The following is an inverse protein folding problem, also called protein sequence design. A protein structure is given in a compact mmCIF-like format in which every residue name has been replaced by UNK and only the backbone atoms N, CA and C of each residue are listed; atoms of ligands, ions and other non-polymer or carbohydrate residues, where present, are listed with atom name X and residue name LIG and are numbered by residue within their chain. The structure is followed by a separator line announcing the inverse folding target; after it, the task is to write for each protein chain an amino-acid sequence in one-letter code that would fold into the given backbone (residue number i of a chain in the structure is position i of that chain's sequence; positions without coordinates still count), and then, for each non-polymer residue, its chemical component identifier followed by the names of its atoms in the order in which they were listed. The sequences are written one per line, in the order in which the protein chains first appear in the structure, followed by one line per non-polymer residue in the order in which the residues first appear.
data_IF_975283761363
#
_entry.id   IF_975283761363
#
_cell.length_a   1.000
_cell.length_b   1.000
_cell.length_c   1.000
_cell.angle_alpha   90.00
_cell.angle_beta   90.00
_cell.angle_gamma   90.00
#
_symmetry.space_group_name_H-M   'P 1'
#
loop_
_entity.id
_entity.type
_entity.pdbx_description
1 polymer ?
#
# COMPACT_ATOMS: atom_id res chain seq x y z
N UNK A 1 15.24 -11.88 14.78
CA UNK A 1 15.35 -11.04 14.09
C UNK A 1 15.25 -10.10 14.57
N UNK A 2 15.96 -9.07 14.08
CA UNK A 2 16.25 -7.28 14.47
C UNK A 2 14.65 -7.08 13.73
N UNK A 3 13.48 -6.38 14.77
CA UNK A 3 12.51 -5.66 14.16
C UNK A 3 12.89 -4.33 13.45
N UNK A 4 12.39 -3.72 12.32
CA UNK A 4 12.26 -2.67 11.67
C UNK A 4 10.86 -2.34 11.88
N UNK A 5 11.09 -1.16 12.55
CA UNK A 5 9.48 -0.67 12.82
C UNK A 5 9.23 0.13 11.37
N UNK A 6 7.51 0.57 11.12
CA UNK A 6 7.16 1.32 10.16
C UNK A 6 7.13 3.06 10.73
N UNK A 7 6.98 3.22 12.52
CA UNK A 7 7.09 4.93 12.58
C UNK A 7 7.49 5.40 12.30
N UNK A 8 9.58 5.30 12.22
CA UNK A 8 10.75 5.94 12.03
C UNK A 8 10.26 6.86 10.57
N UNK A 9 9.94 5.17 9.71
CA UNK A 9 9.98 5.83 8.22
C UNK A 9 8.54 6.56 7.98
N UNK A 10 7.67 6.66 8.82
CA UNK A 10 6.47 7.70 8.58
C UNK A 10 6.79 9.25 9.14
N UNK A 11 7.73 9.18 10.06
CA UNK A 11 8.24 10.09 10.59
C UNK A 11 8.57 10.90 9.19
N UNK A 12 9.64 10.12 8.74
CA UNK A 12 10.38 10.56 7.45
C UNK A 12 9.56 10.92 6.58
N UNK A 13 9.10 10.63 6.02
CA UNK A 13 7.69 10.56 5.00
C UNK A 13 7.06 12.16 5.90
N UNK A 14 6.93 12.51 6.92
CA UNK A 14 5.52 13.59 7.49
C UNK A 14 7.00 14.18 7.43
N UNK A 15 8.38 14.44 7.30
CA UNK A 15 8.91 15.80 6.87
C UNK A 15 9.42 16.23 5.54
N UNK A 16 9.31 15.08 4.79
CA UNK A 16 9.25 15.19 3.08
C UNK A 16 8.14 15.93 3.36
N UNK A 17 7.02 15.69 3.43
CA UNK A 17 5.78 16.28 2.94
C UNK A 17 5.55 17.53 3.61
N UNK A 18 6.33 17.86 4.94
CA UNK A 18 6.16 19.33 5.37
C UNK A 18 7.33 20.36 4.19
N UNK A 19 7.70 19.71 3.78
CA UNK A 19 9.17 20.39 2.93
C UNK A 19 8.57 20.55 1.44
N UNK A 20 7.27 19.46 1.46
CA UNK A 20 6.70 20.04 -0.44
C UNK A 20 5.81 21.01 0.12
N UNK A 21 5.14 21.00 0.91
CA UNK A 21 3.58 21.87 1.77
C UNK A 21 4.08 23.35 1.18
N UNK A 22 5.11 23.00 1.84
CA UNK A 22 5.78 24.73 1.95
C UNK A 22 5.81 25.21 0.07
N UNK A 23 6.20 24.57 -0.77
CA UNK A 23 5.89 24.68 -2.12
C UNK A 23 4.68 25.36 -2.73
N UNK A 24 3.47 24.83 -1.94
CA UNK A 24 2.13 24.98 -2.46
C UNK A 24 1.42 26.34 -2.32
N UNK A 25 1.05 27.03 -2.78
CA UNK A 25 0.63 28.63 -2.56
C UNK A 25 -0.97 28.04 -2.40
N UNK A 26 -1.41 28.21 -2.02
CA UNK A 26 -3.15 28.62 -1.29
C UNK A 26 -3.78 27.46 -0.36
N UNK A 27 -4.79 26.75 -0.13
CA UNK A 27 -5.12 25.98 0.89
C UNK A 27 -4.65 24.27 0.62
N UNK A 28 -4.37 23.63 1.62
CA UNK A 28 -3.88 22.65 1.85
C UNK A 28 -4.43 21.38 1.11
N UNK A 29 -3.92 20.52 0.39
CA UNK A 29 -4.33 19.62 -0.70
C UNK A 29 -5.34 18.73 0.20
N UNK A 30 -6.88 18.33 -0.62
CA UNK A 30 -7.95 17.55 -0.09
C UNK A 30 -8.27 16.32 -0.46
N UNK A 31 -8.04 15.36 0.16
CA UNK A 31 -8.16 13.90 0.17
C UNK A 31 -9.65 13.74 0.15
N UNK A 32 -10.27 13.14 -0.98
CA UNK A 32 -11.28 12.80 -1.12
C UNK A 32 -11.44 11.26 -0.57
N UNK A 33 -12.07 10.51 0.42
CA UNK A 33 -12.00 9.84 1.14
C UNK A 33 -13.83 9.12 0.52
N UNK A 34 -13.98 7.42 0.03
CA UNK A 34 -15.47 7.55 -0.85
C UNK A 34 -15.00 5.87 -0.21
N UNK A 35 -16.56 5.33 0.66
CA UNK A 35 -16.52 4.58 0.64
C UNK A 35 -17.92 4.11 0.74
N UNK A 36 -18.65 2.88 0.33
CA UNK A 36 -19.56 2.55 -0.09
C UNK A 36 -20.18 1.19 1.37
N UNK A 37 -21.37 1.77 2.00
CA UNK A 37 -21.36 0.71 2.61
C UNK A 37 -20.84 0.91 4.26
N UNK A 38 -21.18 0.35 5.33
CA UNK A 38 -20.60 -0.12 6.66
C UNK A 38 -19.48 -1.25 7.11
N UNK A 39 -18.78 -1.54 6.12
CA UNK A 39 -17.65 -2.68 5.97
C UNK A 39 -17.09 -1.70 7.38
N UNK A 40 -16.75 -2.72 8.66
CA UNK A 40 -15.98 -2.46 9.48
C UNK A 40 -14.33 -1.83 9.68
N UNK A 41 -13.90 -2.90 8.21
CA UNK A 41 -12.42 -2.75 8.13
C UNK A 41 -12.23 -1.56 7.13
N UNK A 42 -13.36 -1.40 6.48
CA UNK A 42 -13.05 0.53 5.79
C UNK A 42 -13.83 1.00 6.40
N UNK A 43 -14.68 1.21 7.45
CA UNK A 43 -14.35 2.06 8.77
C UNK A 43 -13.56 2.91 9.58
N UNK A 44 -12.35 1.43 9.53
CA UNK A 44 -11.43 1.82 10.39
C UNK A 44 -9.79 2.40 9.94
N UNK A 45 -10.13 1.58 8.64
CA UNK A 45 -9.18 2.18 7.65
C UNK A 45 -9.69 4.10 7.59
N UNK A 46 -10.64 4.39 7.18
CA UNK A 46 -10.75 5.58 6.91
C UNK A 46 -10.19 6.41 7.78
N UNK A 47 -10.89 5.97 9.32
CA UNK A 47 -10.50 7.05 10.33
C UNK A 47 -9.24 6.90 10.40
N UNK A 48 -8.49 6.25 10.59
CA UNK A 48 -6.74 6.07 10.21
C UNK A 48 -6.17 7.10 9.24
N UNK A 49 -7.11 7.23 8.16
CA UNK A 49 -6.39 8.02 7.07
C UNK A 49 -7.15 9.75 7.61
N UNK A 50 -8.22 9.64 7.51
CA UNK A 50 -8.26 11.25 8.11
C UNK A 50 -7.45 12.08 9.59
N UNK A 51 -6.99 10.66 10.53
CA UNK A 51 -6.40 11.21 11.54
C UNK A 51 -5.03 11.39 10.73
N UNK A 52 -4.41 10.57 9.38
CA UNK A 52 -3.17 10.30 9.38
C UNK A 52 -3.26 11.70 8.45
N UNK A 53 -4.18 12.20 7.92
CA UNK A 53 -4.03 13.62 7.06
C UNK A 53 -3.87 14.90 7.85
N UNK A 54 -5.09 14.67 9.02
CA UNK A 54 -4.87 15.97 9.94
C UNK A 54 -3.83 15.91 10.66
N UNK A 55 -2.51 14.82 10.81
CA UNK A 55 -1.42 14.68 12.01
C UNK A 55 -0.48 15.27 10.55
N UNK A 56 -0.49 15.24 9.17
CA UNK A 56 0.22 15.62 7.92
C UNK A 56 0.09 17.43 7.85
N UNK A 57 -1.41 17.89 8.49
CA UNK A 57 -1.95 19.25 7.87
C UNK A 57 -2.31 18.87 6.66
N UNK A 58 -3.26 17.93 6.55
CA UNK A 58 -3.75 17.97 4.95
C UNK A 58 -5.51 17.71 5.25
N UNK A 59 -6.10 18.40 4.49
CA UNK A 59 -7.66 18.34 4.83
C UNK A 59 -7.86 16.90 4.00
N UNK A 60 -9.26 16.31 4.60
CA UNK A 60 -9.77 15.34 4.07
C UNK A 60 -10.84 15.68 3.86
N UNK A 61 -11.90 15.13 2.98
CA UNK A 61 -13.27 14.50 3.42
C UNK A 61 -13.90 13.08 2.62
N UNK A 62 -14.79 12.78 3.93
CA UNK A 62 -15.25 11.54 3.47
C UNK A 62 -16.48 11.51 3.16
N UNK A 63 -16.43 10.92 2.05
CA UNK A 63 -18.07 10.64 1.29
C UNK A 63 -18.47 9.01 1.11
N UNK A 64 -19.64 9.20 1.55
CA UNK A 64 -20.20 8.09 2.19
C UNK A 64 -21.81 7.66 1.38
N UNK A 65 -21.38 6.47 0.96
CA UNK A 65 -22.80 5.97 -0.04
C UNK A 65 -23.57 4.65 0.60
N UNK A 66 -24.66 4.72 0.72
CA UNK A 66 -25.48 3.47 1.15
C UNK A 66 -24.78 2.41 0.94
N UNK A 67 -25.03 1.18 1.39
CA UNK A 67 -24.75 -0.23 0.91
C UNK A 67 -25.45 -0.48 -0.71
N UNK A 68 -26.47 -0.12 -0.79
CA UNK A 68 -27.65 -0.36 -2.27
C UNK A 68 -27.73 0.33 -2.86
N UNK A 69 -26.59 1.48 -2.93
CA UNK A 69 -26.32 2.73 -3.65
C UNK A 69 -26.72 2.22 -5.37
N UNK A 70 -27.06 2.49 -6.48
CA UNK A 70 -27.15 1.64 -7.61
C UNK A 70 -25.54 2.15 -8.40
N UNK A 71 -25.46 1.33 -9.46
CA UNK A 71 -24.04 1.76 -10.05
C UNK A 71 -24.29 3.09 -10.91
N UNK A 72 -25.57 3.17 -11.67
CA UNK A 72 -25.58 4.75 -12.27
C UNK A 72 -25.34 5.80 -11.24
N UNK A 73 -26.46 5.61 -9.83
CA UNK A 73 -26.24 6.42 -8.95
C UNK A 73 -24.65 6.57 -8.73
N UNK A 74 -24.00 5.77 -7.81
CA UNK A 74 -22.90 5.70 -7.44
C UNK A 74 -21.40 6.53 -8.51
N UNK A 75 -21.63 6.58 -10.12
CA UNK A 75 -21.14 6.83 -11.00
C UNK A 75 -21.27 8.14 -11.09
N UNK A 76 -22.30 8.97 -10.85
CA UNK A 76 -22.73 10.13 -11.30
C UNK A 76 -21.99 10.86 -10.00
N UNK A 77 -22.24 10.26 -8.82
CA UNK A 77 -21.52 11.22 -7.91
C UNK A 77 -19.65 11.39 -7.30
N UNK A 78 -19.49 10.00 -7.75
CA UNK A 78 -18.42 9.48 -8.06
C UNK A 78 -17.93 10.67 -9.37
N UNK A 79 -18.74 10.87 -10.46
CA UNK A 79 -17.90 11.89 -11.56
C UNK A 79 -17.87 13.28 -11.13
N UNK A 80 -18.67 13.69 -9.83
CA UNK A 80 -19.32 14.86 -9.54
C UNK A 80 -17.27 15.49 -8.40
N UNK A 81 -17.06 14.63 -7.70
CA UNK A 81 -15.69 14.13 -6.56
C UNK A 81 -14.74 14.19 -7.74
N UNK A 82 -14.52 13.70 -8.25
CA UNK A 82 -13.85 13.37 -9.60
C UNK A 82 -13.15 14.77 -10.10
N UNK A 83 -14.11 15.14 -11.00
CA UNK A 83 -13.93 16.54 -11.11
C UNK A 83 -14.10 17.96 -10.41
N UNK A 84 -14.31 17.62 -9.76
CA UNK A 84 -14.24 18.96 -8.74
C UNK A 84 -12.60 19.61 -8.02
N UNK A 85 -12.13 20.18 -8.40
CA UNK A 85 -10.99 21.07 -8.79
C UNK A 85 -10.28 21.45 -7.11
N UNK A 86 -10.96 21.37 -6.08
CA UNK A 86 -10.81 21.58 -5.24
C UNK A 86 -10.39 20.21 -4.19
N UNK A 87 -10.74 19.12 -4.76
CA UNK A 87 -10.42 17.51 -4.45
C UNK A 87 -9.02 17.75 -4.89
N UNK A 88 -7.68 16.94 -4.63
CA UNK A 88 -6.15 16.51 -4.89
C UNK A 88 -6.17 15.53 -5.17
N UNK A 89 -6.64 14.58 -4.35
CA UNK A 89 -6.74 12.95 -5.11
C UNK A 89 -7.53 12.41 -4.25
N UNK A 90 -7.89 11.11 -4.64
CA UNK A 90 -9.17 10.57 -4.29
C UNK A 90 -8.52 8.62 -3.64
N UNK A 91 -8.85 8.68 -2.72
CA UNK A 91 -9.28 7.25 -2.21
C UNK A 91 -10.06 6.47 -2.09
N UNK A 92 -10.26 5.32 -3.24
CA UNK A 92 -11.65 4.78 -2.56
C UNK A 92 -11.44 3.28 -2.32
N UNK A 93 -11.85 2.99 -1.42
CA UNK A 93 -12.40 1.84 -0.23
C UNK A 93 -12.93 0.75 -1.30
N UNK A 94 -12.03 -0.31 -1.29
CA UNK A 94 -12.69 -1.79 -2.13
C UNK A 94 -12.22 -2.70 -0.83
N UNK A 95 -13.27 -3.79 -1.57
CA UNK A 95 -13.81 -3.96 -2.80
C UNK A 95 -15.69 -3.25 -2.69
N UNK A 96 -16.09 -2.93 -3.87
CA UNK A 96 -17.27 -2.11 -4.06
C UNK A 96 -18.26 -2.83 -3.97
N UNK A 97 -19.47 -2.86 -3.22
CA UNK A 97 -20.50 -3.95 -3.54
C UNK A 97 -20.88 -4.20 -5.04
N UNK A 98 -21.11 -5.70 -5.13
CA UNK A 98 -21.46 -6.13 -6.17
C UNK A 98 -22.50 -5.86 -7.48
N UNK A 99 -23.30 -5.31 -7.00
CA UNK A 99 -23.94 -3.90 -7.84
C UNK A 99 -23.65 -3.11 -8.83
N UNK A 100 -22.08 -2.47 -8.40
CA UNK A 100 -21.48 -1.62 -9.18
C UNK A 100 -20.07 -1.97 -9.90
N UNK A 101 -20.16 -1.80 -11.06
CA UNK A 101 -18.92 -2.37 -11.92
C UNK A 101 -17.76 -1.43 -11.75
N UNK A 102 -16.72 -1.79 -10.76
CA UNK A 102 -15.57 -1.49 -9.83
C UNK A 102 -14.45 -1.18 -11.38
N UNK A 103 -14.67 -2.28 -12.38
CA UNK A 103 -14.00 -1.24 -13.26
C UNK A 103 -14.18 -0.19 -14.36
N UNK A 104 -15.65 -0.15 -14.24
CA UNK A 104 -15.48 1.28 -14.86
C UNK A 104 -15.20 2.41 -13.77
N UNK A 105 -15.27 2.00 -12.20
CA UNK A 105 -14.92 3.43 -11.72
C UNK A 105 -13.02 3.58 -12.30
N UNK A 106 -12.52 2.27 -11.80
CA UNK A 106 -11.25 1.75 -12.05
C UNK A 106 -10.46 2.86 -13.74
N UNK A 107 -11.74 2.90 -14.55
CA UNK A 107 -11.36 3.72 -15.27
C UNK A 107 -11.41 4.98 -15.72
N UNK A 108 -12.69 5.20 -14.87
CA UNK A 108 -13.39 6.83 -14.80
C UNK A 108 -12.71 7.68 -13.87
N UNK A 109 -11.63 7.33 -13.05
CA UNK A 109 -10.94 8.24 -11.74
C UNK A 109 -9.92 8.80 -12.67
N UNK A 110 -9.68 10.06 -12.66
CA UNK A 110 -8.39 10.58 -13.06
C UNK A 110 -6.75 10.23 -12.40
N UNK A 111 -6.42 9.40 -13.33
CA UNK A 111 -5.14 9.19 -13.12
C UNK A 111 -4.19 10.67 -12.50
N UNK A 112 -4.54 11.49 -12.39
CA UNK A 112 -3.78 12.49 -11.70
C UNK A 112 -4.16 12.52 -9.89
N UNK A 113 -5.67 11.96 -9.57
CA UNK A 113 -6.20 11.97 -8.60
C UNK A 113 -5.96 10.71 -7.75
N UNK A 114 -5.57 9.02 -8.76
CA UNK A 114 -5.65 8.26 -8.64
C UNK A 114 -4.45 7.98 -7.45
N UNK A 115 -4.55 8.25 -6.27
CA UNK A 115 -3.35 8.17 -5.27
C UNK A 115 -2.82 7.02 -4.87
N UNK A 116 -3.50 5.84 -5.27
CA UNK A 116 -3.50 4.14 -5.00
C UNK A 116 -3.47 3.41 -5.86
N UNK A 117 -2.92 4.05 -7.05
CA UNK A 117 -2.73 3.21 -8.36
C UNK A 117 -3.95 2.03 -9.12
N UNK A 118 -5.19 2.64 -8.83
CA UNK A 118 -6.34 1.69 -9.42
C UNK A 118 -5.95 1.39 -10.87
N UNK A 119 -6.47 2.57 -11.07
CA UNK A 119 -6.57 3.40 -12.84
C UNK A 119 -5.63 2.49 -13.88
N UNK A 120 -6.02 1.93 -15.02
CA UNK A 120 -5.42 1.66 -16.35
C UNK A 120 -3.77 2.41 -16.71
N UNK A 121 -4.09 3.65 -16.06
CA UNK A 121 -2.93 4.40 -16.55
C UNK A 121 -1.97 4.57 -15.91
N UNK A 122 -2.24 4.69 -14.15
CA UNK A 122 -0.80 4.62 -13.29
C UNK A 122 -0.35 3.21 -13.41
N UNK A 123 -1.33 2.03 -13.21
CA UNK A 123 -1.01 0.57 -13.23
C UNK A 123 0.34 0.35 -14.92
N UNK A 124 0.03 1.08 -15.65
CA UNK A 124 0.62 1.10 -16.83
C UNK A 124 2.02 1.84 -16.83
N UNK A 125 1.70 3.03 -16.29
CA UNK A 125 3.23 3.50 -16.05
C UNK A 125 3.78 3.14 -14.71
N UNK A 126 3.73 2.31 -13.63
CA UNK A 126 3.92 1.55 -12.49
C UNK A 126 4.66 0.57 -13.62
N UNK A 127 4.48 -0.30 -14.08
CA UNK A 127 4.52 -1.35 -15.05
C UNK A 127 5.89 -0.69 -16.31
N UNK A 128 6.12 0.49 -16.66
CA UNK A 128 6.59 0.71 -17.16
C UNK A 128 7.75 1.86 -16.67
N UNK A 129 7.97 1.66 -15.47
CA UNK A 129 8.72 2.26 -14.55
C UNK A 129 8.57 4.19 -14.78
N UNK A 130 8.00 4.62 -15.27
CA UNK A 130 7.31 5.83 -15.75
C UNK A 130 6.97 6.71 -13.54
N UNK A 131 8.11 7.55 -13.15
CA UNK A 131 7.95 8.14 -12.12
C UNK A 131 6.72 8.98 -11.89
N UNK A 132 6.18 9.24 -13.39
CA UNK A 132 4.90 10.03 -13.19
C UNK A 132 3.74 9.52 -12.68
N UNK A 133 3.52 8.11 -12.47
CA UNK A 133 2.13 7.46 -11.76
C UNK A 133 2.35 7.50 -10.49
N UNK A 134 1.46 6.93 -10.05
CA UNK A 134 0.97 6.61 -8.47
C UNK A 134 1.34 5.18 -8.34
N UNK A 135 1.97 4.61 -7.82
CA UNK A 135 2.17 2.95 -6.92
C UNK A 135 0.49 3.27 -6.19
N UNK A 136 0.01 1.61 -5.81
CA UNK A 136 -0.65 1.35 -4.91
C UNK A 136 0.40 1.65 -3.51
N UNK A 137 -0.38 2.34 -2.91
CA UNK A 137 0.39 2.95 -1.48
C UNK A 137 1.29 1.81 -0.83
N UNK A 138 0.40 0.34 -0.41
CA UNK A 138 1.08 -0.72 0.03
C UNK A 138 2.42 -1.23 -0.70
N UNK A 139 2.18 -1.24 -1.51
CA UNK A 139 3.59 -1.54 -2.42
C UNK A 139 4.57 -0.99 -2.71
N UNK A 140 4.53 0.78 -2.51
CA UNK A 140 5.16 1.78 -2.66
C UNK A 140 5.32 1.81 -0.88
N UNK A 141 4.88 1.94 0.38
CA UNK A 141 5.47 1.50 1.76
C UNK A 141 6.18 0.52 2.03
N UNK A 142 6.43 -0.40 1.33
CA UNK A 142 7.96 -1.62 1.33
C UNK A 142 8.78 -0.96 0.58
N UNK A 143 9.00 0.01 -0.60
CA UNK A 143 9.95 0.36 -1.32
C UNK A 143 10.54 1.75 0.03
N UNK A 144 9.35 2.04 0.67
CA UNK A 144 9.91 3.16 1.62
C UNK A 144 10.69 2.66 2.95
N UNK A 145 9.97 1.31 3.28
CA UNK A 145 10.81 0.78 4.24
C UNK A 145 12.25 -0.15 4.00
N UNK A 146 12.14 -0.31 3.11
CA UNK A 146 13.73 -0.44 2.50
C UNK A 146 14.89 0.54 2.63
N UNK A 147 13.97 1.41 1.91
CA UNK A 147 15.39 2.57 1.79
C UNK A 147 14.65 2.94 3.29
N UNK A 148 14.72 3.63 3.87
CA UNK A 148 14.86 4.29 5.20
C UNK A 148 15.14 3.38 5.87
N UNK A 149 15.75 1.92 6.45
CA UNK A 149 16.49 1.23 7.07
C UNK A 149 17.71 0.81 6.14
N UNK A 150 18.35 1.51 5.07
CA UNK A 150 19.39 1.57 3.85
C UNK A 150 19.79 0.18 3.23
N UNK A 151 18.11 -0.53 3.37
CA UNK A 151 18.49 -1.93 2.77
C UNK A 151 18.73 -1.88 1.27
N UNK A 152 19.83 -1.81 0.35
CA UNK A 152 19.75 -2.49 -0.75
C UNK A 152 19.13 -3.22 -1.37
N UNK A 153 18.28 -2.82 -2.70
CA UNK A 153 17.59 -3.44 -3.26
C UNK A 153 18.47 -4.14 -4.67
N UNK A 154 19.56 -3.37 -4.88
CA UNK A 154 20.36 -3.38 -6.28
C UNK A 154 21.26 -4.79 -5.91
N UNK A 155 20.89 -5.69 -7.48
CA UNK A 155 21.41 -6.50 -7.82
C UNK A 155 20.83 -8.36 -6.73
N UNK A 156 19.26 -7.90 -5.49
CA UNK A 156 19.45 -8.72 -4.57
C UNK A 156 18.01 -9.68 -5.28
N UNK A 157 18.31 -10.83 -4.72
CA UNK A 157 17.08 -11.57 -5.13
C UNK A 157 15.71 -11.50 -3.83
N UNK A 158 14.87 -11.33 -4.86
CA UNK A 158 13.57 -10.72 -4.30
C UNK A 158 12.21 -11.38 -4.42
N UNK A 159 11.65 -12.05 -3.39
CA UNK A 159 10.21 -12.96 -3.38
C UNK A 159 9.53 -12.60 -3.13
N UNK A 160 8.51 -12.42 -3.60
CA UNK A 160 7.30 -11.64 -3.30
C UNK A 160 6.48 -13.11 -3.04
N UNK A 161 5.63 -13.61 -2.03
CA UNK A 161 4.35 -14.52 -1.79
C UNK A 161 3.07 -13.34 -2.05
N UNK A 162 2.70 -13.43 -2.97
CA UNK A 162 1.65 -13.11 -3.42
C UNK A 162 1.39 -12.08 -4.98
N UNK A 163 -0.01 -12.16 -5.86
CA UNK A 163 0.52 -11.66 -7.08
C UNK A 163 -0.76 -10.57 -7.15
N UNK A 164 -1.63 -10.37 -6.03
CA UNK A 164 -2.64 -9.36 -6.00
C UNK A 164 -2.06 -7.96 -6.91
N UNK A 165 -3.33 -7.11 -7.27
CA UNK A 165 -2.75 -6.14 -7.99
C UNK A 165 -2.31 -4.78 -6.86
N UNK A 166 -3.05 -4.98 -5.93
CA UNK A 166 -2.51 -3.74 -4.53
C UNK A 166 -1.03 -4.08 -4.43
N UNK A 167 -0.67 -5.35 -4.41
CA UNK A 167 0.57 -5.54 -3.46
C UNK A 167 1.58 -6.35 -4.98
N UNK A 168 1.40 -7.18 -4.91
CA UNK A 168 2.64 -8.12 -5.78
C UNK A 168 3.08 -7.90 -6.45
N UNK A 169 2.00 -8.01 -7.35
CA UNK A 169 2.53 -7.53 -8.72
C UNK A 169 3.02 -6.01 -8.88
N UNK A 170 2.19 -5.11 -8.57
CA UNK A 170 3.23 -3.49 -8.72
C UNK A 170 4.12 -3.37 -7.77
N UNK A 171 4.43 -4.27 -6.58
CA UNK A 171 5.77 -3.89 -6.02
C UNK A 171 6.90 -4.74 -6.40
N UNK A 172 6.59 -5.76 -7.42
CA UNK A 172 7.50 -6.45 -8.28
C UNK A 172 8.46 -5.45 -9.68
N UNK A 173 7.37 -4.73 -9.50
CA UNK A 173 7.67 -3.16 -10.62
C UNK A 173 8.57 -2.31 -10.38
N UNK A 174 8.15 -2.07 -8.99
CA UNK A 174 8.85 -1.00 -8.11
C UNK A 174 10.18 -1.77 -7.66
N UNK A 175 10.16 -3.33 -7.42
CA UNK A 175 11.52 -3.98 -7.09
C UNK A 175 12.51 -4.09 -8.12
N UNK A 176 12.52 -4.22 -9.43
CA UNK A 176 12.99 -4.21 -10.70
C UNK A 176 13.32 -2.88 -11.16
N UNK A 177 12.48 -2.13 -10.89
CA UNK A 177 13.07 -0.76 -11.23
C UNK A 177 14.24 -0.20 -10.21
N UNK A 178 14.36 -0.67 -8.94
CA UNK A 178 15.38 -0.56 -7.77
C UNK A 178 16.45 -1.56 -8.11
N UNK A 179 16.81 -2.20 -9.44
CA UNK A 179 17.70 -3.27 -9.76
C UNK A 179 17.10 -4.35 -8.93
N UNK A 180 16.24 -4.99 -7.98
CA UNK A 180 16.30 -6.31 -7.97
C UNK A 180 16.02 -7.34 -8.61
N UNK A 181 16.53 -8.68 -8.89
CA UNK A 181 15.82 -9.94 -9.52
C UNK A 181 14.39 -10.36 -8.37
N UNK A 182 13.94 -10.18 -9.18
CA UNK A 182 12.16 -10.41 -8.68
C UNK A 182 11.56 -12.15 -9.09
N UNK A 183 11.52 -12.86 -7.52
CA UNK A 183 10.12 -13.51 -8.31
C UNK A 183 8.94 -13.77 -7.35
N UNK A 184 7.92 -13.47 -8.32
CA UNK A 184 6.87 -14.02 -7.79
C UNK A 184 6.21 -15.10 -7.53
N UNK A 185 5.90 -15.61 -6.41
CA UNK A 185 5.60 -16.50 -5.73
C UNK A 185 3.82 -16.92 -5.92
N UNK A 186 3.03 -17.91 -5.68
CA UNK A 186 1.70 -17.77 -5.46
C UNK A 186 1.55 -19.62 -4.83
N UNK A 187 -0.03 -20.01 -4.91
CA UNK A 187 -0.73 -20.51 -4.52
C UNK A 187 -0.24 -22.05 -5.63
N UNK A 188 0.58 -22.55 -6.47
CA UNK A 188 1.27 -23.29 -7.52
C UNK A 188 2.38 -22.80 -8.21
N UNK A 189 2.95 -22.43 -7.24
CA UNK A 189 4.61 -22.23 -6.81
C UNK A 189 4.75 -23.50 -6.43
N UNK A 190 5.93 -24.47 -7.24
CA UNK A 190 6.32 -25.66 -6.90
C UNK A 190 7.54 -25.35 -5.96
N UNK A 191 7.50 -26.14 -4.33
CA UNK A 191 8.88 -25.90 -3.28
C UNK A 191 8.57 -24.74 -3.37
N UNK A 192 7.74 -23.94 -2.69
CA UNK A 192 7.77 -22.56 -2.49
C UNK A 192 8.38 -22.02 -1.29
N UNK A 193 8.84 -22.58 -0.18
CA UNK A 193 9.61 -22.62 1.21
C UNK A 193 10.97 -22.71 0.06
N UNK A 194 11.36 -23.43 -0.40
CA UNK A 194 13.16 -23.63 -1.12
C UNK A 194 13.18 -22.24 -2.20
N UNK A 195 11.91 -21.92 -3.00
CA UNK A 195 12.01 -20.66 -3.60
C UNK A 195 12.00 -19.67 -2.82
N UNK A 196 11.43 -19.07 -1.45
CA UNK A 196 11.32 -18.31 -0.30
C UNK A 196 12.82 -17.96 0.54
N UNK A 197 13.38 -19.31 0.53
CA UNK A 197 14.90 -19.26 1.10
C UNK A 197 15.85 -18.90 0.63
N UNK A 198 15.59 -18.88 -0.45
CA UNK A 198 16.95 -18.30 -1.61
C UNK A 198 16.83 -16.75 -1.88
N UNK A 199 15.67 -15.93 -1.21
CA UNK A 199 15.76 -14.93 -1.25
C UNK A 199 16.30 -13.84 -0.25
N UNK A 200 16.77 -12.94 -0.37
CA UNK A 200 17.93 -11.91 0.42
C UNK A 200 16.71 -10.68 0.88
N UNK A 201 15.73 -10.59 -0.17
CA UNK A 201 14.68 -9.86 0.35
C UNK A 201 12.73 -10.45 0.32
N UNK A 202 11.97 -10.86 1.15
CA UNK A 202 10.88 -11.43 1.13
C UNK A 202 10.10 -10.94 1.81
N UNK A 203 8.70 -11.03 0.49
CA UNK A 203 7.60 -10.48 0.96
C UNK A 203 6.28 -10.85 1.01
N UNK A 204 6.00 -10.86 2.55
CA UNK A 204 4.53 -11.34 2.25
C UNK A 204 3.31 -11.23 2.38
N UNK A 205 2.63 -11.26 1.16
CA UNK A 205 1.72 -10.59 1.09
C UNK A 205 1.03 -11.57 0.19
N UNK A 206 0.12 -12.76 1.35
CA UNK A 206 -0.41 -13.96 1.02
C UNK A 206 -1.76 -13.57 1.35
N UNK A 207 -1.77 -13.00 2.09
CA UNK A 207 -2.98 -12.44 3.07
C UNK A 207 -4.04 -13.86 3.75
N UNK A 208 -2.70 -14.46 4.41
CA UNK A 208 -3.23 -15.85 5.20
C UNK A 208 -2.04 -15.48 6.33
N UNK A 209 -3.05 -15.49 7.65
CA UNK A 209 -2.28 -15.35 8.57
C UNK A 209 -1.48 -16.67 8.77
N UNK A 210 -0.30 -16.30 9.45
CA UNK A 210 1.05 -16.78 9.91
C UNK A 210 1.45 -17.77 8.88
N UNK A 211 1.11 -17.76 7.53
CA UNK A 211 1.68 -18.72 6.71
C UNK A 211 3.18 -19.62 6.45
N UNK A 212 3.70 -17.83 6.44
CA UNK A 212 5.15 -18.03 6.14
C UNK A 212 5.96 -18.48 7.60
N UNK A 213 6.82 -19.26 7.69
CA UNK A 213 7.63 -20.21 9.38
C UNK A 213 9.04 -19.88 8.69
N UNK A 214 9.66 -20.21 9.62
CA UNK A 214 11.23 -20.29 9.34
C UNK A 214 11.61 -21.53 8.29
N UNK A 215 10.74 -21.95 7.41
CA UNK A 215 11.16 -23.23 6.60
C UNK A 215 10.88 -22.22 5.40
N UNK A 216 10.36 -20.92 5.34
CA UNK A 216 10.75 -19.73 4.17
C UNK A 216 11.73 -19.04 3.97
N UNK A 217 12.50 -19.03 5.36
CA UNK A 217 13.58 -17.76 5.51
C UNK A 217 14.42 -18.16 5.69
N UNK A 218 15.39 -17.53 4.52
CA UNK A 218 17.11 -18.02 4.67
C UNK A 218 17.94 -17.42 5.91
N UNK A 219 19.33 -17.34 6.19
CA UNK A 219 20.28 -16.67 6.95
C UNK A 219 20.18 -15.42 6.23
N UNK A 220 20.29 -14.44 7.39
CA UNK A 220 20.31 -12.56 6.75
C UNK A 220 19.20 -12.83 5.90
N UNK A 221 17.76 -13.01 6.09
CA UNK A 221 17.12 -11.89 4.73
C UNK A 221 16.32 -11.36 5.34
N UNK A 222 16.05 -10.40 4.86
CA UNK A 222 15.09 -9.21 5.08
C UNK A 222 13.77 -9.55 5.07
N UNK A 223 12.80 -9.83 5.67
CA UNK A 223 11.52 -10.00 5.81
C UNK A 223 10.46 -8.73 5.95
N UNK A 224 9.74 -8.57 4.85
CA UNK A 224 8.53 -7.51 4.81
C UNK A 224 7.03 -8.31 4.69
N UNK A 225 6.63 -8.00 6.34
CA UNK A 225 5.49 -8.84 6.24
C UNK A 225 4.09 -7.36 5.90
N UNK A 226 3.37 -8.01 4.86
CA UNK A 226 2.55 -6.45 4.72
C UNK A 226 0.89 -7.14 4.65
N UNK A 227 1.00 -8.49 5.16
CA UNK A 227 -0.44 -8.94 6.16
C UNK A 227 -0.88 -8.28 7.09
N UNK A 228 -2.18 -8.25 6.79
CA UNK A 228 -2.65 -7.60 7.87
C UNK A 228 -3.97 -8.96 8.11
N UNK A 229 -4.09 -9.49 9.12
CA UNK A 229 -4.59 -10.95 9.49
C UNK A 229 -5.14 -10.60 10.81
N UNK A 230 -6.51 -11.50 11.16
CA UNK A 230 -6.61 -11.53 12.38
C UNK A 230 -6.86 -13.12 12.72
N UNK A 231 -6.00 -13.62 13.71
CA UNK A 231 -5.46 -14.89 14.32
C UNK A 231 -6.83 -15.28 14.92
N UNK A 232 -6.72 -16.54 15.43
CA UNK A 232 -7.96 -17.48 16.04
C UNK A 232 -8.35 -17.21 17.61
N UNK A 233 -7.16 -16.21 18.06
CA UNK A 233 -7.77 -15.84 19.04
C UNK A 233 -8.46 -14.09 19.22
N UNK A 234 -8.59 -13.49 18.02
CA UNK A 234 -8.55 -12.46 17.38
C UNK A 234 -7.95 -11.27 17.78
N UNK A 235 -6.58 -11.37 17.81
CA UNK A 235 -5.56 -10.44 17.52
C UNK A 235 -4.94 -10.13 16.74
N UNK A 236 -4.87 -8.98 15.49
CA UNK A 236 -4.13 -8.49 14.44
C UNK A 236 -2.51 -9.25 14.36
N UNK A 237 -2.88 -10.26 13.16
CA UNK A 237 -1.31 -10.85 12.88
C UNK A 237 -1.18 -10.22 11.77
N UNK A 238 0.16 -11.10 11.28
CA UNK A 238 0.74 -10.65 9.58
C UNK A 238 0.70 -12.10 9.23
N UNK A 239 1.09 -12.21 7.52
CA UNK A 239 1.31 -13.56 7.17
C UNK A 239 2.35 -14.50 7.36
N UNK A 240 3.44 -13.66 8.62
CA UNK A 240 4.59 -13.98 8.87
C UNK A 240 4.37 -15.22 10.49
N UNK A 241 4.72 -16.22 10.72
CA UNK A 241 4.93 -16.84 11.93
C UNK A 241 5.81 -16.13 12.42
N UNK A 242 5.72 -14.99 12.92
CA UNK A 242 7.11 -14.25 13.54
C UNK A 242 8.51 -15.05 14.67
N UNK A 243 7.39 -15.62 15.71
CA UNK A 243 7.32 -16.28 16.87
C UNK A 243 8.34 -17.78 16.21
N UNK A 244 8.87 -17.84 14.87
CA UNK A 244 9.31 -19.06 14.91
C UNK A 244 10.61 -18.50 14.16
N UNK A 245 10.85 -17.13 14.17
CA UNK A 245 11.96 -16.64 13.29
C UNK A 245 12.94 -15.90 14.44
N UNK A 246 12.85 -16.23 15.67
CA UNK A 246 13.44 -15.28 16.94
C UNK A 246 14.36 -16.16 16.47
N UNK A 247 15.15 -16.78 16.66
CA UNK A 247 16.72 -17.51 15.95
C UNK A 247 16.82 -17.23 14.91
N UNK A 248 16.45 -16.66 14.30
CA UNK A 248 16.90 -16.22 13.01
C UNK A 248 17.80 -14.76 12.75
N UNK A 249 18.49 -15.13 11.86
CA UNK A 249 19.51 -13.52 11.65
C UNK A 249 18.69 -12.56 10.58
N UNK A 250 18.96 -11.80 10.44
CA UNK A 250 18.37 -10.69 9.39
C UNK A 250 17.38 -9.50 10.37
N UNK A 251 16.07 -9.15 9.58
CA UNK A 251 15.41 -8.69 9.62
C UNK A 251 14.09 -8.02 9.20
N UNK A 252 13.03 -7.76 9.87
CA UNK A 252 11.91 -8.25 10.39
C UNK A 252 10.54 -7.20 10.27
N UNK A 253 9.84 -6.88 9.47
CA UNK A 253 8.73 -6.17 9.78
C UNK A 253 7.66 -6.26 10.88
N UNK A 254 7.54 -5.89 11.87
CA UNK A 254 6.33 -6.31 12.98
C UNK A 254 4.98 -5.96 12.31
N UNK A 255 3.90 -6.86 12.66
CA UNK A 255 2.42 -6.59 12.37
C UNK A 255 2.00 -6.65 13.95
N UNK A 256 1.64 -5.46 14.32
CA UNK A 256 1.26 -4.44 14.21
C UNK A 256 1.97 -3.42 14.17
N UNK A 257 2.41 -2.56 13.17
CA UNK A 257 3.61 -1.52 13.58
C UNK A 257 4.64 -1.62 11.78
N UNK A 258 4.75 -2.61 11.38
CA UNK A 258 5.51 -2.36 10.19
C UNK A 258 4.86 -1.64 9.03
N UNK A 259 4.91 -2.40 7.97
CA UNK A 259 4.42 -1.43 6.66
C UNK A 259 2.85 -0.79 6.81
N UNK A 260 1.82 -1.57 7.26
CA UNK A 260 0.91 -0.81 7.38
C UNK A 260 0.50 0.56 8.51
N UNK A 261 1.86 0.71 8.92
CA UNK A 261 1.84 2.50 9.73
C UNK A 261 2.29 3.11 8.90
N UNK A 262 2.90 2.84 7.66
CA UNK A 262 3.40 3.87 6.40
C UNK A 262 2.61 3.53 5.13
N UNK A 263 1.86 2.90 4.89
CA UNK A 263 1.06 3.18 4.06
C UNK A 263 0.10 4.46 3.77
N UNK A 264 -0.66 4.51 4.84
CA UNK A 264 -0.84 6.06 4.78
C UNK A 264 -0.47 7.37 4.72
N UNK A 265 0.83 7.05 5.06
CA UNK A 265 1.75 8.09 4.86
C UNK A 265 2.23 8.40 3.43
N UNK A 266 2.55 7.06 3.00
CA UNK A 266 2.63 6.81 1.43
C UNK A 266 1.71 8.15 0.84
N UNK A 267 0.62 7.71 1.01
CA UNK A 267 -0.84 8.23 1.00
C UNK A 267 -0.91 9.80 0.63
N UNK A 268 -0.42 10.55 2.32
CA UNK A 268 -0.24 11.75 2.11
C UNK A 268 0.79 12.50 1.50
N UNK A 269 1.79 11.69 1.46
CA UNK A 269 2.90 12.09 0.11
C UNK A 269 2.11 12.38 -1.60
N UNK A 270 1.77 10.91 -1.89
CA UNK A 270 1.14 11.07 -3.23
C UNK A 270 0.15 12.58 -3.23
N UNK A 271 -0.79 12.46 -2.59
CA UNK A 271 -1.87 13.58 -2.01
C UNK A 271 -0.69 15.14 -2.41
N UNK A 272 0.06 15.29 -2.03
CA UNK A 272 0.97 16.61 -2.09
C UNK A 272 1.42 16.81 -3.56
N UNK A 273 1.88 15.15 -3.64
CA UNK A 273 3.01 15.31 -5.52
C UNK A 273 1.54 15.42 -6.52
N UNK A 274 0.25 15.01 -6.04
CA UNK A 274 -0.47 15.12 -6.88
C UNK A 274 -0.91 16.49 -6.89
N UNK A 275 -0.92 17.76 -5.87
CA UNK A 275 -1.53 19.05 -5.65
C UNK A 275 -0.29 19.92 -6.27
N UNK A 276 1.28 19.30 -6.63
CA UNK A 276 2.31 19.42 -7.10
C UNK A 276 2.14 19.50 -8.64
N UNK A 277 1.32 18.82 -9.00
CA UNK A 277 1.88 18.12 -10.28
C UNK A 277 0.32 19.16 -10.95
N UNK A 278 -0.60 19.76 -10.58
CA UNK A 278 -1.81 20.51 -10.94
C UNK A 278 -1.24 21.65 -11.49
#
# INVERSE_FOLDING_TARGET
MELIKGAPVSAKIKEEVGAMLEKINGPAPKLAIIRVGENPDDMSYERGAVKKMDAFGLRSQCYTFPADITDEAFKKEFTAINEDPDVSGILLLRPLPKQICEKDIEAMIDPKKDLDGISPVNIAKVFSGDSTGFAPCTAEAVIEVLKAYDISMEGKRAAIVGRSMVVGRPLSMLLLKENATVTICHTRTKDLPGTCKQAEILVAAAGKAKMLDACYVGENTTVIDVGINVDENGKLCGDVAAETLEEKSGKLTPVPGGVGAVTTAVLAKHLVQAALRK
#
